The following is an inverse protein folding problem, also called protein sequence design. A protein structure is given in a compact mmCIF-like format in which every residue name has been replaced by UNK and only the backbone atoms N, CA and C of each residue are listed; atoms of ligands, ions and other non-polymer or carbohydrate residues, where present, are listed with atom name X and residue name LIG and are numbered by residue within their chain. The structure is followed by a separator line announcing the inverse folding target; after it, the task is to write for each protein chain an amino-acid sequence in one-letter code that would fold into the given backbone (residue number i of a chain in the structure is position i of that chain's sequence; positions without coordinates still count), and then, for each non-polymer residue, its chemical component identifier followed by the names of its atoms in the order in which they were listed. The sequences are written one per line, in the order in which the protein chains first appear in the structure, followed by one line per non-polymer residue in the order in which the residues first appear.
data_IF_663490113532
#
_entry.id   IF_663490113532
#
_cell.length_a   1.000
_cell.length_b   1.000
_cell.length_c   1.000
_cell.angle_alpha   90.00
_cell.angle_beta   90.00
_cell.angle_gamma   90.00
#
_symmetry.space_group_name_H-M   'P 1'
#
loop_
_entity.id
_entity.type
_entity.pdbx_description
1 polymer ?
#
# COMPACT_ATOMS: atom_id res chain seq x y z
N UNK A 1 -20.38 -3.77 9.31
CA UNK A 1 -19.60 -5.16 9.35
C UNK A 1 -18.67 -4.89 8.71
N UNK A 2 -17.44 -4.91 9.95
CA UNK A 2 -16.27 -5.19 8.76
C UNK A 2 -16.19 -6.27 7.83
N UNK A 3 -15.70 -6.24 6.69
CA UNK A 3 -15.85 -7.21 5.59
C UNK A 3 -15.12 -8.39 5.49
N UNK A 4 -15.51 -8.88 7.02
CA UNK A 4 -14.59 -10.55 7.26
C UNK A 4 -14.86 -11.91 6.30
N UNK A 5 -16.01 -11.54 5.58
CA UNK A 5 -16.66 -12.26 4.91
C UNK A 5 -15.60 -12.32 3.36
N UNK A 6 -14.90 -10.97 3.23
CA UNK A 6 -14.00 -11.18 2.08
C UNK A 6 -12.35 -11.24 2.08
N UNK A 7 -12.13 -11.95 3.52
CA UNK A 7 -10.88 -11.84 4.26
C UNK A 7 -10.60 -13.66 4.23
N UNK A 8 -9.56 -14.03 3.59
CA UNK A 8 -8.70 -15.09 3.85
C UNK A 8 -9.81 -15.78 4.92
N UNK A 9 -10.09 -16.77 5.48
CA UNK A 9 -10.15 -17.80 6.77
C UNK A 9 -9.05 -18.24 7.32
N UNK A 10 -7.69 -18.06 6.40
CA UNK A 10 -6.69 -17.91 7.27
C UNK A 10 -5.92 -17.14 8.17
N UNK A 11 -6.32 -15.71 8.01
CA UNK A 11 -6.48 -14.83 8.83
C UNK A 11 -6.32 -14.41 10.02
N UNK A 12 -5.55 -14.27 10.56
CA UNK A 12 -5.29 -14.08 12.05
C UNK A 12 -5.13 -12.85 12.57
N UNK A 13 -5.65 -12.87 13.81
CA UNK A 13 -6.27 -11.35 14.73
C UNK A 13 -4.77 -11.16 15.91
N UNK A 14 -4.70 -10.14 15.76
CA UNK A 14 -3.92 -9.70 17.10
C UNK A 14 -4.67 -8.19 17.67
N UNK A 15 -4.53 -8.25 18.78
CA UNK A 15 -4.98 -7.25 19.68
C UNK A 15 -4.27 -7.03 20.68
N UNK A 16 -3.60 -5.72 20.01
CA UNK A 16 -2.48 -4.95 21.10
C UNK A 16 -3.63 -4.83 22.82
N UNK A 17 -2.37 -5.16 24.05
CA UNK A 17 -2.91 -5.54 25.27
C UNK A 17 -3.12 -3.44 25.61
N UNK A 18 -2.80 -3.15 25.00
CA UNK A 18 -2.80 -1.19 25.21
C UNK A 18 -3.32 -0.35 24.41
N UNK A 19 -4.32 0.47 24.87
CA UNK A 19 -4.45 1.65 23.50
C UNK A 19 -3.29 1.75 22.53
N UNK A 20 -3.82 2.07 21.62
CA UNK A 20 -2.76 2.77 20.51
C UNK A 20 -3.05 3.99 20.29
N UNK A 21 -2.08 5.22 20.57
CA UNK A 21 -1.87 6.26 20.09
C UNK A 21 -1.21 6.59 18.86
N UNK A 22 -2.41 7.62 17.70
CA UNK A 22 -1.98 8.11 17.08
C UNK A 22 -1.06 9.54 16.99
N UNK A 23 -0.75 9.62 15.58
CA UNK A 23 0.51 10.85 15.95
C UNK A 23 -0.76 11.86 16.20
N UNK A 24 -1.89 11.96 15.55
CA UNK A 24 -2.88 12.90 16.03
C UNK A 24 -3.03 13.50 17.65
N UNK A 25 -2.26 12.53 18.49
CA UNK A 25 -2.59 12.43 20.06
C UNK A 25 -4.17 11.61 20.16
N UNK A 26 -4.94 11.31 19.06
CA UNK A 26 -5.84 10.28 19.25
C UNK A 26 -5.80 9.01 19.78
N UNK A 27 -6.78 8.44 20.73
CA UNK A 27 -6.29 7.36 20.93
C UNK A 27 -8.01 6.11 20.51
N UNK A 28 -6.82 5.18 20.24
CA UNK A 28 -7.89 3.85 20.16
C UNK A 28 -7.62 2.83 20.88
N UNK A 29 -8.66 2.43 21.78
CA UNK A 29 -8.57 1.71 22.63
C UNK A 29 -8.93 0.35 22.70
N UNK A 30 -9.37 -0.16 21.29
CA UNK A 30 -9.53 -1.63 21.39
C UNK A 30 -9.30 -2.34 19.87
N UNK A 31 -8.09 -1.63 19.29
CA UNK A 31 -7.32 -1.83 17.97
C UNK A 31 -7.41 -3.41 17.75
N UNK A 32 -7.89 -3.82 16.60
CA UNK A 32 -7.88 -5.07 16.14
C UNK A 32 -6.54 -4.82 14.88
N UNK A 33 -5.40 -5.95 14.71
CA UNK A 33 -4.83 -6.32 13.47
C UNK A 33 -4.85 -7.31 12.69
N UNK A 34 -5.71 -7.44 11.57
CA UNK A 34 -6.05 -8.71 10.69
C UNK A 34 -4.18 -8.96 9.94
N UNK A 35 -3.81 -9.78 9.98
CA UNK A 35 -2.70 -10.46 9.44
C UNK A 35 -2.50 -11.62 8.78
N UNK A 36 -2.14 -12.21 7.59
CA UNK A 36 -1.23 -13.95 7.02
C UNK A 36 0.19 -14.05 7.95
N UNK A 37 0.29 -14.51 7.46
CA UNK A 37 1.93 -14.79 7.80
C UNK A 37 2.47 -16.39 7.19
N UNK A 38 3.72 -16.30 6.36
CA UNK A 38 4.14 -17.45 5.35
C UNK A 38 6.13 -17.51 6.14
N UNK A 39 5.96 -18.89 5.74
CA UNK A 39 7.17 -19.31 6.46
C UNK A 39 7.45 -19.29 8.24
N UNK A 40 8.77 -19.49 8.79
CA UNK A 40 8.85 -19.85 10.43
C UNK A 40 10.21 -18.69 10.80
N UNK A 41 9.74 -18.02 11.48
CA UNK A 41 10.66 -16.99 12.43
C UNK A 41 11.82 -17.90 12.67
N UNK A 42 13.18 -17.60 12.42
CA UNK A 42 14.54 -18.35 12.27
C UNK A 42 14.84 -18.12 14.30
N UNK A 43 15.79 -18.43 15.16
CA UNK A 43 16.26 -18.45 16.40
C UNK A 43 17.25 -16.77 16.63
N UNK A 44 17.97 -16.78 15.30
CA UNK A 44 17.72 -14.98 15.71
C UNK A 44 17.27 -14.26 15.40
N UNK A 45 16.06 -14.51 14.79
CA UNK A 45 14.78 -13.48 14.63
C UNK A 45 15.07 -12.30 13.60
N UNK A 46 15.62 -12.75 12.96
CA UNK A 46 16.44 -11.56 12.08
C UNK A 46 15.98 -12.35 10.01
N UNK A 47 15.10 -13.05 9.54
CA UNK A 47 14.43 -13.31 8.76
C UNK A 47 12.89 -12.79 8.61
N UNK A 48 12.77 -11.89 9.03
CA UNK A 48 11.23 -11.19 9.32
C UNK A 48 11.10 -10.42 7.97
N UNK A 49 10.41 -10.63 6.98
CA UNK A 49 9.99 -9.90 5.90
C UNK A 49 8.59 -8.74 6.05
N UNK A 50 8.29 -7.49 5.85
CA UNK A 50 7.08 -7.34 6.24
C UNK A 50 6.45 -6.82 4.77
N UNK A 51 5.23 -7.24 3.75
CA UNK A 51 4.49 -6.86 2.98
C UNK A 51 3.47 -5.61 2.82
N UNK A 52 3.97 -4.52 2.45
CA UNK A 52 3.12 -3.11 2.90
C UNK A 52 2.19 -3.36 1.69
N UNK A 53 0.53 -3.56 1.65
CA UNK A 53 -0.32 -3.73 1.05
C UNK A 53 -0.42 -2.06 0.00
N UNK A 54 -1.22 -1.81 -1.10
CA UNK A 54 -1.59 -0.90 -1.23
C UNK A 54 -2.83 -0.48 -1.39
N UNK A 55 -3.63 0.64 -1.78
CA UNK A 55 -4.86 1.23 -1.26
C UNK A 55 -5.91 0.54 -0.87
N UNK A 56 -5.83 -0.43 -1.57
CA UNK A 56 -7.24 -1.02 -1.99
C UNK A 56 -6.61 -2.73 -1.95
N UNK A 57 -6.17 -3.32 -1.15
CA UNK A 57 -5.04 -4.41 -0.57
C UNK A 57 -5.95 -4.64 0.53
N UNK A 58 -5.57 -6.31 0.51
CA UNK A 58 -5.48 -7.02 2.38
C UNK A 58 -4.50 -8.03 1.98
N UNK A 59 -4.41 -7.85 3.62
CA UNK A 59 -3.15 -9.09 4.44
C UNK A 59 -3.23 -10.30 3.51
N UNK A 60 -4.12 -10.69 2.66
CA UNK A 60 -3.74 -12.12 1.56
C UNK A 60 -2.78 -11.92 0.44
N UNK A 61 -1.55 -11.95 0.66
CA UNK A 61 -0.75 -11.82 -0.59
C UNK A 61 -0.74 -12.33 -1.70
N UNK A 62 -1.32 -14.30 -1.23
CA UNK A 62 -1.60 -15.19 -2.23
C UNK A 62 -2.21 -14.86 -3.32
N UNK A 63 -3.60 -13.83 -2.59
CA UNK A 63 -4.71 -13.32 -3.34
C UNK A 63 -3.68 -12.57 -4.57
N UNK A 64 -3.25 -11.42 -4.15
CA UNK A 64 -2.83 -10.42 -5.26
C UNK A 64 -1.44 -10.60 -5.37
N UNK A 65 -0.17 -11.26 -4.92
CA UNK A 65 0.88 -11.37 -5.15
C UNK A 65 1.80 -12.70 -5.72
N UNK A 66 0.88 -13.29 -5.96
CA UNK A 66 1.83 -14.63 -5.57
C UNK A 66 2.63 -14.85 -6.82
N UNK A 67 2.94 -14.71 -7.82
CA UNK A 67 3.73 -14.98 -8.69
C UNK A 67 5.50 -14.28 -7.78
N UNK A 68 5.21 -13.81 -6.99
CA UNK A 68 6.48 -12.66 -5.96
C UNK A 68 6.62 -13.94 -4.99
N UNK A 69 5.26 -14.48 -4.55
CA UNK A 69 5.56 -15.73 -3.68
C UNK A 69 5.86 -17.38 -3.60
N UNK A 70 6.81 -17.78 -3.10
CA UNK A 70 7.15 -19.04 -3.55
C UNK A 70 8.81 -19.36 -3.22
N UNK A 71 9.05 -20.62 -3.20
CA UNK A 71 10.65 -21.37 -3.20
C UNK A 71 11.20 -20.51 -4.13
N UNK A 72 12.55 -19.97 -4.03
CA UNK A 72 12.99 -18.64 -5.04
C UNK A 72 12.63 -17.63 -5.23
N UNK A 73 11.51 -17.11 -4.97
CA UNK A 73 11.08 -15.94 -5.35
C UNK A 73 11.55 -15.13 -4.51
N UNK A 74 11.16 -13.37 -4.24
CA UNK A 74 11.38 -12.63 -3.40
C UNK A 74 11.14 -12.68 -2.05
N UNK A 75 9.65 -13.08 -1.92
CA UNK A 75 9.32 -13.35 -0.83
C UNK A 75 8.98 -15.07 -1.06
N UNK A 76 10.25 -15.71 -0.30
CA UNK A 76 10.61 -16.99 -0.32
C UNK A 76 10.16 -17.78 1.29
N UNK A 77 9.01 -18.68 1.37
CA UNK A 77 8.76 -18.67 2.90
C UNK A 77 9.72 -20.04 3.67
N UNK A 78 10.55 -20.47 2.63
CA UNK A 78 11.33 -21.66 3.29
C UNK A 78 12.77 -20.98 3.42
N UNK A 79 13.24 -19.66 3.26
CA UNK A 79 13.92 -18.31 4.09
C UNK A 79 13.98 -17.39 4.95
N UNK A 80 12.57 -17.16 4.86
CA UNK A 80 12.23 -16.07 5.11
C UNK A 80 10.80 -16.10 6.24
N UNK A 81 10.29 -15.27 7.18
CA UNK A 81 9.20 -14.81 7.97
C UNK A 81 8.27 -14.22 7.43
N UNK A 82 7.44 -14.22 6.66
CA UNK A 82 7.04 -13.25 5.61
C UNK A 82 5.78 -12.79 6.31
N UNK A 83 5.20 -11.42 6.67
CA UNK A 83 4.02 -10.95 7.03
C UNK A 83 3.45 -9.94 6.84
N UNK A 84 2.38 -10.04 6.10
CA UNK A 84 1.64 -9.37 5.80
C UNK A 84 -0.16 -8.75 7.12
N UNK A 85 0.01 -7.49 7.05
CA UNK A 85 -0.89 -6.99 8.02
C UNK A 85 -2.37 -5.84 7.27
N UNK A 86 -3.06 -6.16 7.37
CA UNK A 86 -4.08 -5.26 6.62
C UNK A 86 -3.88 -3.84 7.23
N UNK A 87 -3.40 -3.12 7.02
CA UNK A 87 -3.52 -1.34 7.48
C UNK A 87 -4.39 -0.80 8.19
N UNK A 88 -4.02 -0.18 9.26
CA UNK A 88 -5.29 0.58 9.74
C UNK A 88 -6.02 1.53 9.13
N UNK A 89 -7.18 1.80 9.62
CA UNK A 89 -8.46 2.56 8.57
C UNK A 89 -8.46 1.72 7.33
N UNK A 90 -8.27 0.58 6.99
CA UNK A 90 -9.12 -0.29 6.23
C UNK A 90 -10.37 -1.15 6.38
N UNK A 91 -10.91 -1.39 5.91
CA UNK A 91 -12.06 -2.19 5.96
C UNK A 91 -11.69 -3.95 6.04
N UNK A 92 -10.70 -4.68 5.84
CA UNK A 92 -10.30 -6.03 5.87
C UNK A 92 -10.07 -6.54 7.12
N UNK A 93 -10.85 -6.14 8.12
CA UNK A 93 -10.81 -6.95 9.72
C UNK A 93 -9.56 -6.02 10.71
N UNK A 94 -8.54 -5.53 10.00
CA UNK A 94 -7.84 -4.43 10.75
C UNK A 94 -8.59 -3.05 11.17
N UNK A 95 -8.81 -2.08 13.06
CA UNK A 95 -9.24 -1.66 12.80
C UNK A 95 -9.46 -0.05 11.84
N UNK A 96 -11.39 0.19 11.46
CA UNK A 96 -11.38 1.07 11.06
C UNK A 96 -12.37 1.65 11.16
N UNK A 97 -12.80 2.64 9.78
CA UNK A 97 -14.25 3.38 9.96
C UNK A 97 -15.57 2.39 10.40
N UNK A 98 -15.12 1.10 9.55
CA UNK A 98 -16.35 -0.27 9.63
C UNK A 98 -16.49 -0.87 10.87
N UNK A 99 -15.50 -0.61 11.44
CA UNK A 99 -15.40 -1.29 13.26
C UNK A 99 -15.90 -0.57 14.27
N UNK A 100 -16.40 -1.67 15.18
CA UNK A 100 -16.93 -0.88 16.41
C UNK A 100 -16.69 -0.07 16.80
N UNK A 101 -17.29 1.07 17.73
CA UNK A 101 -16.50 2.44 18.38
C UNK A 101 -16.88 1.68 19.96
N UNK A 102 -15.91 1.37 20.32
CA UNK A 102 -16.37 0.61 22.34
C UNK A 102 -16.78 1.97 23.21
N UNK A 103 -17.05 3.17 22.56
CA UNK A 103 -17.75 4.03 23.48
C UNK A 103 -18.87 4.07 23.10
N UNK A 104 -19.42 4.27 22.00
CA UNK A 104 -20.89 4.54 21.29
C UNK A 104 -21.73 3.15 21.10
N UNK A 105 -21.03 1.92 20.65
CA UNK A 105 -21.15 0.46 20.22
C UNK A 105 -21.29 0.66 18.65
N UNK A 106 -21.32 1.56 18.15
CA UNK A 106 -21.66 1.51 16.74
C UNK A 106 -20.71 1.66 15.74
N UNK A 107 -20.51 1.43 14.84
CA UNK A 107 -19.47 1.75 13.80
C UNK A 107 -18.81 3.28 13.95
N UNK A 108 -17.39 3.12 13.65
CA UNK A 108 -17.05 4.43 13.80
C UNK A 108 -17.43 5.66 12.80
N UNK A 109 -17.64 4.92 11.66
CA UNK A 109 -18.33 5.92 10.50
C UNK A 109 -17.03 6.68 10.06
N UNK A 110 -17.76 8.41 10.13
CA UNK A 110 -16.92 9.76 9.96
C UNK A 110 -15.90 9.73 11.31
N UNK A 111 -16.27 9.65 12.35
CA UNK A 111 -15.61 10.21 13.45
C UNK A 111 -14.45 9.12 13.64
N UNK A 112 -14.15 7.89 12.79
CA UNK A 112 -12.88 7.42 12.75
C UNK A 112 -12.01 8.51 12.94
N UNK A 113 -10.94 8.25 13.74
CA UNK A 113 -9.93 9.36 13.53
C UNK A 113 -9.09 9.35 12.51
N UNK A 114 -8.83 10.76 12.05
CA UNK A 114 -7.82 11.20 11.05
C UNK A 114 -6.42 10.34 11.13
N UNK A 115 -5.76 9.51 10.34
CA UNK A 115 -4.38 8.77 10.68
C UNK A 115 -3.30 9.35 9.24
N UNK A 116 -2.12 9.18 9.68
CA UNK A 116 -0.81 9.18 8.62
C UNK A 116 -0.27 7.88 8.34
N UNK A 117 0.27 7.85 7.05
CA UNK A 117 1.11 6.60 7.21
C UNK A 117 2.29 6.00 8.10
N UNK A 118 2.96 6.68 9.21
CA UNK A 118 3.43 7.07 9.99
C UNK A 118 2.22 6.23 11.05
N UNK A 119 1.09 6.01 11.68
CA UNK A 119 0.54 5.22 12.70
C UNK A 119 -0.06 4.23 11.74
N UNK A 120 -0.01 3.24 10.45
CA UNK A 120 0.07 2.41 9.80
C UNK A 120 1.21 1.52 10.10
N UNK A 121 2.14 2.44 10.32
CA UNK A 121 3.99 1.69 9.94
C UNK A 121 4.03 1.10 11.95
N UNK A 122 3.96 2.18 12.64
CA UNK A 122 4.03 2.15 14.30
C UNK A 122 2.64 1.06 14.71
N UNK A 123 1.33 0.47 13.85
CA UNK A 123 0.70 -0.24 14.46
C UNK A 123 1.18 -2.07 13.66
N UNK A 124 2.28 -1.85 12.60
CA UNK A 124 3.04 -2.82 12.23
C UNK A 124 3.91 -3.20 12.95
N UNK A 125 4.57 -2.17 13.40
CA UNK A 125 5.87 -2.54 14.61
C UNK A 125 5.03 -2.71 16.15
N UNK A 126 4.19 -2.65 16.34
CA UNK A 126 3.13 -3.15 17.61
C UNK A 126 2.72 -5.02 17.25
N UNK A 127 2.41 -4.86 15.99
CA UNK A 127 2.28 -6.60 15.49
C UNK A 127 3.47 -6.93 15.45
N UNK A 128 4.86 -6.57 14.95
CA UNK A 128 6.19 -7.56 15.23
C UNK A 128 6.46 -7.70 16.08
N UNK A 129 6.24 -6.74 17.29
CA UNK A 129 6.98 -7.20 18.55
C UNK A 129 6.06 -8.46 19.27
N UNK A 130 5.05 -8.53 18.75
CA UNK A 130 4.00 -9.50 19.09
C UNK A 130 4.46 -10.77 18.75
N UNK A 131 4.86 -10.49 17.41
CA UNK A 131 5.35 -11.99 16.94
C UNK A 131 7.11 -12.44 16.94
N UNK A 132 7.65 -11.47 17.57
CA UNK A 132 8.50 -11.70 18.33
C UNK A 132 10.19 -11.58 17.21
N UNK A 133 9.60 -10.70 16.36
CA UNK A 133 10.54 -10.22 14.89
C UNK A 133 11.33 -9.23 15.75
N UNK A 134 12.86 -9.24 15.63
CA UNK A 134 13.90 -8.33 15.93
C UNK A 134 14.26 -7.74 14.37
N UNK A 135 14.84 -8.15 13.72
CA UNK A 135 14.94 -7.45 12.67
C UNK A 135 14.43 -7.80 11.07
N UNK A 136 14.21 -7.39 10.12
CA UNK A 136 13.72 -7.11 8.78
C UNK A 136 14.61 -7.07 7.92
N UNK A 137 14.62 -8.55 7.33
CA UNK A 137 15.68 -8.62 5.77
C UNK A 137 15.23 -7.85 5.10
N UNK A 138 13.39 -7.62 4.86
CA UNK A 138 13.40 -6.96 3.56
C UNK A 138 11.59 -6.17 4.08
N UNK A 139 11.61 -4.89 3.98
CA UNK A 139 10.18 -4.55 3.76
C UNK A 139 9.90 -3.77 2.79
N UNK A 140 9.12 -4.53 1.96
CA UNK A 140 8.43 -3.98 0.49
C UNK A 140 7.06 -4.00 0.22
N UNK A 141 6.70 -3.07 -0.50
CA UNK A 141 5.06 -2.71 -1.00
C UNK A 141 4.68 -1.64 -2.40
N UNK A 142 3.96 -1.83 -3.03
CA UNK A 142 4.24 -1.02 -4.23
C UNK A 142 3.01 0.69 -4.04
N UNK A 143 2.94 1.45 -4.70
CA UNK A 143 1.90 2.35 -4.24
C UNK A 143 1.93 2.84 -2.66
N UNK A 144 0.75 2.89 -2.17
CA UNK A 144 0.56 3.35 -0.88
C UNK A 144 1.22 2.51 0.12
N UNK A 145 1.60 1.19 -0.54
CA UNK A 145 2.56 0.18 0.38
C UNK A 145 3.88 0.47 -0.09
N UNK A 146 4.23 1.42 -0.87
CA UNK A 146 5.69 2.01 -0.78
C UNK A 146 6.26 3.10 -0.04
N UNK A 147 5.05 3.66 -0.04
CA UNK A 147 4.86 5.09 1.38
C UNK A 147 4.93 4.58 2.59
N UNK A 148 4.50 3.24 2.99
CA UNK A 148 4.65 2.77 4.32
C UNK A 148 6.46 1.93 4.54
N UNK A 149 6.95 1.60 3.47
CA UNK A 149 8.50 1.05 3.35
C UNK A 149 9.41 2.15 3.43
N UNK A 150 9.10 3.56 2.78
CA UNK A 150 9.57 4.66 3.29
C UNK A 150 9.90 4.96 4.24
N UNK A 151 8.63 4.71 5.49
CA UNK A 151 8.07 5.50 6.63
C UNK A 151 8.96 4.45 7.61
N UNK A 152 8.90 3.19 7.02
CA UNK A 152 9.53 1.77 8.06
C UNK A 152 11.45 2.12 7.93
N UNK A 153 11.98 2.20 7.09
CA UNK A 153 13.20 2.84 7.16
C UNK A 153 13.59 4.32 7.85
N UNK A 154 13.07 5.10 7.78
CA UNK A 154 12.79 6.40 8.75
C UNK A 154 12.76 6.28 10.01
N UNK A 155 11.18 5.35 10.73
CA UNK A 155 10.95 5.81 11.85
C UNK A 155 11.36 3.83 12.64
N UNK A 156 12.10 3.20 11.82
CA UNK A 156 12.85 2.12 12.49
C UNK A 156 14.30 1.97 11.52
N UNK A 157 15.25 2.37 11.43
CA UNK A 157 16.11 2.59 10.91
C UNK A 157 16.85 0.92 11.44
N UNK A 158 16.92 0.82 12.80
CA UNK A 158 18.15 -0.14 13.39
C UNK A 158 17.18 -1.78 12.99
N UNK A 159 16.18 -1.74 12.66
CA UNK A 159 15.34 -2.92 12.36
C UNK A 159 15.07 -3.02 10.99
N UNK A 160 15.54 -2.08 10.05
CA UNK A 160 15.01 -2.58 8.51
C UNK A 160 16.98 -2.86 8.28
N UNK A 161 16.63 -3.52 7.36
CA UNK A 161 18.06 -4.19 6.39
C UNK A 161 17.78 -3.90 5.24
N UNK A 162 17.14 -4.17 4.79
CA UNK A 162 16.76 -3.58 3.14
C UNK A 162 15.30 -3.05 3.05
N UNK A 163 15.26 -2.04 1.83
CA UNK A 163 13.83 -1.97 1.39
C UNK A 163 13.05 -1.93 0.20
N UNK A 164 12.39 -2.09 -0.61
CA UNK A 164 11.67 -2.49 -1.81
C UNK A 164 10.41 -1.63 -1.88
N UNK A 165 10.82 -0.16 -2.53
CA UNK A 165 9.90 0.84 -2.77
C UNK A 165 9.48 0.93 -4.41
N UNK A 166 8.05 0.36 -4.42
CA UNK A 166 7.70 0.24 -5.76
C UNK A 166 6.38 1.06 -5.91
N UNK A 167 6.71 2.16 -7.51
CA UNK A 167 5.97 2.69 -8.14
C UNK A 167 4.92 3.99 -6.61
N UNK A 168 5.86 4.44 -6.19
CA UNK A 168 6.15 5.72 -5.37
C UNK A 168 6.65 6.71 -5.10
N UNK A 169 6.17 7.49 -4.02
CA UNK A 169 6.88 8.88 -3.81
C UNK A 169 7.19 8.91 -2.59
N UNK A 170 8.19 10.23 -2.00
CA UNK A 170 8.53 10.20 -0.89
C UNK A 170 7.35 11.30 -0.06
N UNK A 171 6.84 11.74 -1.47
CA UNK A 171 6.07 13.07 -0.74
C UNK A 171 4.47 12.92 -1.66
N UNK A 172 3.05 12.95 -1.25
CA UNK A 172 2.21 12.66 -1.98
C UNK A 172 1.76 14.05 -2.88
N UNK A 173 2.16 14.32 -4.19
CA UNK A 173 2.10 15.33 -4.99
C UNK A 173 1.12 15.91 -5.08
N UNK A 174 0.99 17.27 -5.99
CA UNK A 174 -0.10 17.62 -6.08
C UNK A 174 -1.12 17.29 -6.91
N UNK A 175 -0.22 16.64 -8.26
CA UNK A 175 -1.37 15.86 -8.91
C UNK A 175 -1.87 14.80 -7.85
N UNK A 176 -1.76 14.21 -7.11
CA UNK A 176 -2.27 13.04 -6.78
C UNK A 176 -2.89 13.21 -5.70
N UNK A 177 -2.80 14.08 -4.58
CA UNK A 177 -3.57 14.96 -4.49
C UNK A 177 -4.95 15.49 -4.84
N UNK A 178 -4.71 16.11 -6.22
CA UNK A 178 -5.83 16.62 -6.96
C UNK A 178 -6.93 15.49 -7.49
N UNK A 179 -6.31 14.32 -7.57
CA UNK A 179 -7.31 13.17 -8.16
C UNK A 179 -7.68 12.57 -6.90
N UNK A 180 -7.04 12.25 -6.10
CA UNK A 180 -7.56 12.16 -4.95
C UNK A 180 -8.73 12.61 -3.64
N UNK A 181 -8.92 13.98 -4.20
CA UNK A 181 -9.91 15.23 -3.59
C UNK A 181 -10.88 14.65 -5.07
N UNK A 182 -11.03 14.65 -6.11
CA UNK A 182 -12.06 14.63 -7.66
C UNK A 182 -12.78 13.04 -7.16
N UNK A 183 -11.80 11.86 -6.42
CA UNK A 183 -12.92 10.82 -6.29
C UNK A 183 -13.43 10.98 -5.31
N UNK A 184 -12.94 11.40 -3.92
CA UNK A 184 -13.92 11.99 -2.51
C UNK A 184 -14.75 12.87 -2.64
N UNK A 185 -15.18 14.03 -3.74
CA UNK A 185 -15.54 14.75 -4.29
C UNK A 185 -17.05 13.90 -4.77
N UNK A 186 -16.73 12.76 -5.88
CA UNK A 186 -17.79 12.37 -5.97
C UNK A 186 -18.95 11.20 -4.96
N UNK A 187 -17.64 11.16 -4.02
CA UNK A 187 -18.15 10.36 -2.90
C UNK A 187 -19.11 10.78 -2.14
N UNK A 188 -18.80 12.48 -1.76
CA UNK A 188 -19.32 13.22 -1.01
C UNK A 188 -20.49 13.85 -1.81
N UNK A 189 -20.91 13.74 -3.05
CA UNK A 189 -22.22 14.25 -3.91
C UNK A 189 -23.21 12.90 -4.02
N UNK A 190 -22.43 11.97 -3.73
CA UNK A 190 -23.70 11.15 -3.66
C UNK A 190 -24.67 10.93 -2.30
N UNK A 191 -26.55 11.10 -3.06
CA UNK A 191 -27.33 11.29 -1.88
C UNK A 191 -27.33 10.05 -0.85
N UNK A 192 -26.29 9.18 -0.54
CA UNK A 192 -26.58 8.54 0.21
C UNK A 192 -25.38 8.27 0.78
N UNK A 193 -24.77 9.24 1.13
CA UNK A 193 -23.00 9.49 1.66
C UNK A 193 -23.44 9.83 3.22
N UNK A 194 -24.84 10.74 3.10
CA UNK A 194 -25.30 11.13 4.77
C UNK A 194 -24.04 11.25 5.40
N UNK A 195 -23.04 12.17 4.68
CA UNK A 195 -21.58 12.78 6.01
C UNK A 195 -21.40 11.70 6.36
N UNK A 196 -21.42 10.56 6.01
CA UNK A 196 -20.32 9.28 6.21
C UNK A 196 -21.07 8.60 7.16
N UNK A 197 -22.30 8.97 7.72
CA UNK A 197 -23.53 7.99 8.57
C UNK A 197 -24.56 6.99 7.88
N UNK A 198 -24.04 6.42 6.91
CA UNK A 198 -24.60 6.18 5.52
C UNK A 198 -24.79 4.65 6.33
N UNK A 199 -26.29 3.96 5.83
CA UNK A 199 -26.25 3.04 6.47
C UNK A 199 -24.98 1.61 5.42
N UNK A 200 -24.86 0.56 6.02
CA UNK A 200 -24.22 -0.38 5.20
C UNK A 200 -24.81 -0.96 3.97
N UNK A 201 -25.87 -1.72 4.04
CA UNK A 201 -26.56 -2.25 3.21
C UNK A 201 -27.59 -1.05 2.10
N UNK A 202 -27.11 0.50 2.29
CA UNK A 202 -27.14 1.15 1.72
C UNK A 202 -26.81 2.33 1.55
N UNK A 203 -25.11 2.17 0.84
CA UNK A 203 -23.96 2.77 0.76
C UNK A 203 -23.76 3.95 -0.37
N UNK A 204 -23.06 4.96 -0.51
CA UNK A 204 -22.98 5.83 -1.41
C UNK A 204 -22.20 5.17 -2.76
N UNK A 205 -22.81 3.88 -3.34
CA UNK A 205 -22.56 3.12 -4.08
C UNK A 205 -22.10 3.67 -5.30
N UNK A 206 -22.93 4.63 -5.69
CA UNK A 206 -22.65 5.63 -7.36
C UNK A 206 -21.29 6.24 -6.77
N UNK A 207 -21.23 7.20 -5.80
CA UNK A 207 -20.14 7.93 -5.43
C UNK A 207 -18.78 7.40 -5.39
N UNK A 208 -19.17 6.07 -4.92
CA UNK A 208 -17.68 5.26 -4.51
C UNK A 208 -17.36 4.29 -6.15
N UNK A 209 -18.10 3.86 -6.69
CA UNK A 209 -17.91 3.42 -7.97
C UNK A 209 -17.56 4.65 -8.97
N UNK A 210 -17.79 5.74 -9.23
CA UNK A 210 -17.43 6.81 -9.67
C UNK A 210 -16.05 7.50 -9.72
N UNK A 211 -15.55 7.41 -7.99
CA UNK A 211 -14.33 7.29 -7.49
C UNK A 211 -13.47 6.42 -7.77
N UNK A 212 -13.86 4.74 -8.02
CA UNK A 212 -12.67 4.01 -8.89
C UNK A 212 -12.55 4.28 -9.91
N UNK A 213 -13.74 4.50 -11.28
CA UNK A 213 -13.64 4.80 -12.52
C UNK A 213 -12.69 6.21 -12.64
N UNK A 214 -12.67 7.31 -11.89
CA UNK A 214 -11.51 8.12 -11.76
C UNK A 214 -10.13 7.37 -11.39
N UNK A 215 -10.17 6.65 -10.09
CA UNK A 215 -8.74 6.08 -10.27
C UNK A 215 -8.30 5.10 -11.22
N UNK A 216 -8.92 4.61 -11.55
CA UNK A 216 -8.60 3.18 -12.71
C UNK A 216 -7.94 4.11 -14.19
N UNK A 217 -8.39 5.45 -14.30
CA UNK A 217 -8.01 6.10 -15.57
C UNK A 217 -6.60 6.39 -15.07
N UNK A 218 -6.30 6.22 -13.95
CA UNK A 218 -4.59 6.52 -13.66
C UNK A 218 -3.80 5.55 -13.42
N UNK A 219 -4.32 4.63 -12.85
CA UNK A 219 -3.50 3.41 -12.52
C UNK A 219 -3.09 2.38 -14.13
N UNK A 220 -3.92 3.22 -15.16
CA UNK A 220 -3.62 2.25 -16.48
C UNK A 220 -2.88 3.33 -17.38
N UNK A 221 -2.02 3.30 -18.10
CA UNK A 221 -1.19 4.29 -19.12
C UNK A 221 -2.39 4.36 -20.43
N UNK A 222 -2.11 5.44 -20.74
CA UNK A 222 -3.07 5.75 -22.03
C UNK A 222 -2.39 4.46 -23.36
N UNK A 223 -1.30 4.05 -23.27
CA UNK A 223 -1.16 3.00 -24.86
C UNK A 223 -2.24 1.91 -24.01
N UNK A 224 -2.47 1.04 -23.04
CA UNK A 224 -3.53 0.20 -22.60
C UNK A 224 -4.90 0.53 -22.49
N UNK A 225 -5.26 1.72 -22.34
CA UNK A 225 -6.14 1.92 -22.44
C UNK A 225 -7.03 1.61 -24.54
N UNK A 226 -5.96 2.85 -25.37
CA UNK A 226 -5.86 2.32 -26.93
C UNK A 226 -5.71 0.76 -27.01
N UNK A 227 -4.86 0.22 -27.28
CA UNK A 227 -4.58 -1.58 -27.59
C UNK A 227 -5.69 -2.08 -27.22
N UNK A 228 -6.04 -1.62 -25.85
CA UNK A 228 -7.56 -3.15 -25.51
C UNK A 228 -8.57 -2.52 -25.48
N UNK A 229 -9.28 -1.00 -26.05
CA UNK A 229 -10.44 -1.03 -25.84
C UNK A 229 -11.11 0.43 -27.20
N UNK A 230 -9.65 0.84 -27.62
CA UNK A 230 -10.26 2.39 -28.87
C UNK A 230 -11.07 2.54 -28.79
N UNK A 231 -11.92 2.64 -30.06
CA UNK A 231 -13.23 3.25 -30.42
C UNK A 231 -14.27 1.73 -30.39
N UNK A 232 -14.28 0.98 -29.53
CA UNK A 232 -14.60 -0.29 -29.88
C UNK A 232 -16.23 -0.15 -29.30
N UNK A 233 -17.51 -0.91 -29.79
CA UNK A 233 -18.69 -0.31 -29.24
C UNK A 233 -18.60 -1.94 -29.09
N UNK A 234 -19.35 -2.04 -27.16
CA UNK A 234 -20.04 -3.75 -26.44
C UNK A 234 -21.53 -3.34 -27.42
N UNK A 235 -22.28 -4.25 -26.92
CA UNK A 235 -23.67 -4.43 -27.21
C UNK A 235 -24.87 -3.78 -26.63
N UNK A 236 -25.73 -3.02 -26.96
CA UNK A 236 -26.03 -1.73 -26.67
C UNK A 236 -25.85 -0.35 -27.26
N UNK A 237 -24.95 -0.41 -27.97
CA UNK A 237 -24.23 0.84 -28.43
C UNK A 237 -23.32 1.56 -27.48
N UNK A 238 -22.78 1.35 -26.14
CA UNK A 238 -22.27 1.98 -25.67
C UNK A 238 -20.73 1.20 -25.60
N UNK A 239 -19.52 2.19 -25.87
CA UNK A 239 -18.27 2.02 -25.65
C UNK A 239 -17.72 0.75 -24.47
N UNK A 240 -16.78 0.02 -25.44
CA UNK A 240 -16.13 -1.20 -24.33
C UNK A 240 -15.70 -0.74 -22.87
N UNK A 241 -15.12 0.20 -22.90
CA UNK A 241 -14.29 1.13 -22.20
C UNK A 241 -15.00 1.84 -21.14
N UNK A 242 -16.38 2.39 -21.19
CA UNK A 242 -17.35 2.73 -20.48
C UNK A 242 -17.56 1.14 -19.50
N UNK A 243 -18.53 0.51 -20.16
CA UNK A 243 -18.76 -0.45 -19.38
C UNK A 243 -17.84 -1.38 -18.72
N UNK A 244 -16.44 -1.17 -19.11
CA UNK A 244 -15.55 -1.84 -18.32
C UNK A 244 -15.42 -1.14 -17.01
N UNK A 245 -15.14 0.63 -17.06
CA UNK A 245 -14.88 1.04 -15.48
C UNK A 245 -15.76 1.08 -14.86
N UNK A 246 -17.57 1.04 -15.43
CA UNK A 246 -18.59 0.93 -15.07
C UNK A 246 -18.59 -0.86 -14.03
N UNK A 247 -18.30 -1.93 -14.90
CA UNK A 247 -18.29 -3.05 -13.88
C UNK A 247 -17.18 -2.91 -12.91
N UNK A 248 -15.78 -2.59 -13.05
CA UNK A 248 -14.72 -2.24 -11.96
C UNK A 248 -15.05 -1.30 -10.68
N UNK A 249 -16.02 -0.43 -11.23
CA UNK A 249 -16.58 0.38 -9.97
C UNK A 249 -17.39 -0.28 -9.29
N UNK A 250 -18.43 -1.38 -9.49
CA UNK A 250 -19.41 -2.20 -9.28
C UNK A 250 -18.51 -3.33 -8.35
N UNK A 251 -17.47 -3.89 -8.50
CA UNK A 251 -16.67 -4.70 -8.18
C UNK A 251 -15.82 -3.92 -6.75
N UNK A 252 -15.93 -2.90 -6.62
CA UNK A 252 -15.41 -1.91 -5.47
C UNK A 252 -15.92 -1.91 -4.59
N UNK A 253 -17.35 -1.73 -5.31
CA UNK A 253 -18.05 -1.00 -4.20
C UNK A 253 -18.55 -2.11 -2.91
N UNK A 254 -18.77 -3.61 -3.78
CA UNK A 254 -19.25 -4.53 -3.61
C UNK A 254 -18.20 -4.94 -2.09
N UNK A 255 -16.67 -4.67 -2.75
CA UNK A 255 -15.64 -5.30 -1.92
C UNK A 255 -14.87 -3.98 -0.50
N UNK A 256 -15.65 -2.82 -0.54
CA UNK A 256 -14.77 -1.61 -0.25
C UNK A 256 -15.29 -0.63 0.69
N UNK A 257 -15.56 -0.14 2.12
CA UNK A 257 -15.99 0.88 2.37
C UNK A 257 -15.83 2.37 1.94
N UNK A 258 -17.10 3.50 2.16
CA UNK A 258 -16.53 4.31 1.28
C UNK A 258 -15.87 5.34 2.50
N UNK A 259 -16.25 5.19 3.68
CA UNK A 259 -15.15 6.18 5.16
C UNK A 259 -13.81 5.31 4.97
N UNK A 260 -13.59 4.06 4.54
CA UNK A 260 -12.35 3.54 4.69
C UNK A 260 -11.44 4.23 3.59
N UNK A 261 -12.40 4.31 2.53
CA UNK A 261 -11.46 4.98 1.27
C UNK A 261 -11.23 6.26 1.52
N UNK A 262 -11.85 6.86 2.13
CA UNK A 262 -11.96 8.53 2.44
C UNK A 262 -10.97 8.42 3.28
N UNK A 263 -11.10 7.80 4.43
CA UNK A 263 -9.89 7.62 5.59
C UNK A 263 -8.39 7.21 4.74
N UNK A 264 -8.26 6.54 4.22
CA UNK A 264 -7.00 5.80 3.50
C UNK A 264 -6.59 7.18 2.47
N UNK A 265 -7.29 7.33 1.50
CA UNK A 265 -6.56 8.58 0.78
C UNK A 265 -6.51 10.04 1.46
N UNK A 266 -7.13 10.07 2.27
CA UNK A 266 -6.76 11.65 3.06
C UNK A 266 -5.17 10.85 3.90
N UNK A 267 -4.38 9.90 4.19
CA UNK A 267 -3.83 9.48 4.87
C UNK A 267 -2.30 9.44 4.07
N UNK A 268 -3.23 9.30 2.69
CA UNK A 268 -1.91 9.31 1.52
C UNK A 268 -2.02 10.53 1.24
N UNK A 269 -2.87 11.49 0.98
CA UNK A 269 -2.42 13.11 1.09
C UNK A 269 -1.77 13.91 1.69
N UNK A 270 -1.61 13.07 3.11
CA UNK A 270 -1.15 14.00 4.12
C UNK A 270 0.46 13.17 4.34
N UNK A 271 1.07 12.33 3.45
CA UNK A 271 2.31 11.77 3.30
C UNK A 271 3.58 12.40 2.73
N UNK A 272 4.40 12.71 3.76
CA UNK A 272 5.65 13.85 3.29
C UNK A 272 6.44 13.27 4.19
N UNK A 273 7.40 12.52 3.76
CA UNK A 273 8.76 12.08 4.95
C UNK A 273 9.31 13.52 5.50
N UNK A 274 9.35 14.95 4.69
CA UNK A 274 10.11 16.06 5.62
C UNK A 274 9.07 16.31 6.53
N UNK A 275 8.11 16.15 6.91
CA UNK A 275 7.39 16.92 8.08
C UNK A 275 8.20 16.54 9.19
N UNK A 276 8.98 16.82 9.75
CA UNK A 276 10.18 16.66 10.76
C UNK A 276 11.24 18.19 10.48
N UNK A 277 10.67 19.10 9.51
CA UNK A 277 11.43 20.33 9.19
C UNK A 277 12.44 20.19 8.45
N UNK A 278 13.08 19.20 8.09
CA UNK A 278 14.22 18.65 7.36
C UNK A 278 14.08 19.12 5.37
N UNK A 279 15.06 19.59 4.92
CA UNK A 279 15.37 19.47 3.52
C UNK A 279 14.87 17.74 2.97
N UNK A 280 13.94 17.66 2.31
CA UNK A 280 13.88 16.47 1.51
C UNK A 280 14.74 15.62 0.89
N UNK A 281 15.61 15.92 0.16
CA UNK A 281 17.14 15.57 0.30
C UNK A 281 18.06 15.22 1.42
N UNK A 282 17.90 15.88 2.25
CA UNK A 282 18.16 15.36 3.77
C UNK A 282 17.89 14.58 4.67
N UNK A 283 16.35 13.88 3.94
CA UNK A 283 15.59 13.31 4.98
C UNK A 283 15.50 11.96 4.06
N UNK A 284 15.79 12.14 2.91
CA UNK A 284 16.01 10.77 1.91
C UNK A 284 17.80 10.20 2.20
N UNK A 285 18.73 10.89 2.53
CA UNK A 285 19.89 10.99 2.52
C UNK A 285 20.03 10.24 4.09
N UNK A 286 19.17 10.10 4.71
CA UNK A 286 19.22 9.72 6.28
C UNK A 286 18.93 8.05 5.73
N UNK A 287 18.56 7.38 5.12
CA UNK A 287 17.69 6.22 4.57
C UNK A 287 19.11 5.37 4.19
N UNK A 288 19.52 4.50 4.96
CA UNK A 288 21.48 4.24 4.83
C UNK A 288 21.00 3.03 4.43
N UNK A 289 19.46 1.94 4.37
CA UNK A 289 19.70 0.97 3.90
C UNK A 289 19.21 0.84 2.18
N UNK A 290 20.15 -0.73 2.23
CA UNK A 290 19.96 -1.06 0.75
C UNK A 290 18.30 -0.78 0.35
N UNK A 291 18.33 0.06 -1.11
CA UNK A 291 17.21 0.17 -1.30
C UNK A 291 17.20 -0.02 -2.91
N UNK A 292 15.71 -0.84 -3.11
CA UNK A 292 15.64 -0.76 -4.59
C UNK A 292 14.16 -0.40 -4.27
N UNK A 293 14.59 0.70 -5.51
CA UNK A 293 13.20 1.38 -6.29
C UNK A 293 12.85 1.16 -7.95
N UNK A 294 11.99 0.80 -7.61
CA UNK A 294 11.04 -0.26 -8.90
C UNK A 294 9.90 1.27 -10.04
N UNK A 295 10.61 1.97 -10.88
CA UNK A 295 9.96 2.39 -11.36
C UNK A 295 9.06 2.14 -12.65
N UNK A 296 7.73 2.21 -12.98
CA UNK A 296 7.28 1.79 -14.00
C UNK A 296 7.41 2.85 -14.92
N UNK A 297 7.42 2.74 -16.14
CA UNK A 297 8.12 3.55 -17.42
C UNK A 297 6.52 4.52 -18.14
N UNK A 298 5.45 3.62 -17.89
CA UNK A 298 4.35 4.29 -18.27
C UNK A 298 3.49 4.72 -16.84
N UNK A 299 3.79 4.62 -15.64
CA UNK A 299 2.68 5.04 -14.71
C UNK A 299 2.58 6.60 -14.92
N UNK A 300 1.26 6.67 -14.70
CA UNK A 300 0.69 8.08 -14.53
C UNK A 300 0.28 8.88 -13.29
N UNK A 301 0.48 7.88 -12.33
CA UNK A 301 -0.09 8.33 -10.95
C UNK A 301 0.49 8.40 -10.20
N UNK A 302 1.86 7.96 -10.02
CA UNK A 302 3.16 8.63 -9.84
C UNK A 302 4.14 8.08 -11.07
N UNK A 303 5.05 9.32 -11.83
CA UNK A 303 5.14 9.41 -12.58
C UNK A 303 6.49 9.08 -12.37
N UNK A 304 7.73 8.46 -13.27
CA UNK A 304 9.09 7.82 -12.59
C UNK A 304 9.51 8.91 -12.31
N UNK A 305 10.04 10.04 -12.83
CA UNK A 305 10.67 11.53 -12.09
C UNK A 305 10.46 11.31 -10.47
N UNK A 306 9.41 10.79 -10.01
CA UNK A 306 9.61 11.24 -8.34
C UNK A 306 10.21 9.67 -8.11
N UNK A 307 10.37 8.49 -8.96
CA UNK A 307 11.09 7.62 -8.22
C UNK A 307 12.76 7.97 -8.76
N UNK A 308 13.10 8.41 -9.71
CA UNK A 308 14.56 8.82 -10.21
C UNK A 308 15.04 9.75 -9.03
N UNK A 309 13.95 11.21 -8.53
CA UNK A 309 14.40 11.97 -7.48
C UNK A 309 14.14 11.00 -6.23
N UNK A 310 13.99 9.69 -6.08
CA UNK A 310 14.19 8.96 -4.56
C UNK A 310 15.89 8.28 -4.69
N UNK A 311 15.85 8.00 -5.99
CA UNK A 311 17.33 6.70 -6.39
C UNK A 311 18.29 8.09 -6.49
N UNK A 312 18.09 9.44 -6.82
CA UNK A 312 19.12 10.15 -6.62
C UNK A 312 19.72 10.86 -5.13
N UNK A 313 18.57 10.70 -4.04
CA UNK A 313 18.98 11.30 -2.83
C UNK A 313 18.99 9.82 -2.02
N UNK A 314 18.97 9.48 -2.03
CA UNK A 314 18.82 7.81 -1.32
C UNK A 314 20.52 7.22 -1.67
N UNK A 315 21.35 6.94 -0.81
CA UNK A 315 22.62 6.73 -0.91
C UNK A 315 23.20 5.10 -1.68
N UNK A 316 22.45 4.53 -0.82
CA UNK A 316 22.37 3.14 -1.34
C UNK A 316 21.45 2.37 -2.10
N UNK A 317 21.00 3.23 -3.05
CA UNK A 317 19.89 2.85 -3.99
C UNK A 317 20.01 1.76 -5.15
N UNK A 318 19.50 1.48 -5.57
CA UNK A 318 19.46 1.10 -7.62
C UNK A 318 17.90 0.97 -8.41
N UNK A 319 18.07 1.84 -8.97
CA UNK A 319 16.36 2.20 -10.03
C UNK A 319 16.46 1.05 -10.62
N UNK A 320 15.54 0.21 -10.83
CA UNK A 320 15.22 -0.66 -11.52
C UNK A 320 14.09 -0.49 -12.44
N UNK A 321 13.61 -0.61 -13.81
CA UNK A 321 12.73 -0.24 -14.50
C UNK A 321 11.46 -1.38 -15.02
N UNK A 322 10.75 -1.38 -14.41
CA UNK A 322 9.67 -2.43 -14.84
C UNK A 322 8.86 -1.44 -16.44
N UNK A 323 9.18 -2.12 -17.28
CA UNK A 323 8.73 -1.76 -18.83
C UNK A 323 7.47 -2.58 -18.97
N UNK A 324 6.36 -1.60 -18.63
CA UNK A 324 4.99 -2.54 -19.03
C UNK A 324 4.16 -1.50 -19.60
N UNK A 325 3.05 -1.69 -20.12
CA UNK A 325 2.31 -0.51 -21.22
C UNK A 325 0.74 -0.54 -19.61
N UNK A 326 1.03 -1.47 -19.02
CA UNK A 326 0.17 -1.59 -18.12
C UNK A 326 -0.16 -0.30 -16.88
N UNK A 327 0.64 0.48 -16.41
CA UNK A 327 0.76 2.09 -16.00
C UNK A 327 1.12 1.50 -14.30
N UNK A 328 0.78 2.13 -13.65
CA UNK A 328 0.57 2.13 -12.21
C UNK A 328 0.37 0.58 -11.44
N UNK A 329 -0.48 -0.20 -11.84
CA UNK A 329 -1.28 -1.62 -11.81
C UNK A 329 -0.22 -2.27 -12.36
N UNK A 330 1.48 -2.39 -13.42
CA UNK A 330 1.83 -3.45 -13.57
C UNK A 330 2.23 -4.24 -12.80
N UNK A 331 2.29 -3.52 -11.49
CA UNK A 331 3.58 -4.39 -10.48
C UNK A 331 2.23 -5.46 -9.82
N UNK A 332 1.22 -5.03 -10.23
CA UNK A 332 -0.01 -5.92 -9.70
C UNK A 332 -0.47 -7.16 -11.12
N UNK A 333 -0.36 -7.01 -12.56
CA UNK A 333 -0.30 -7.85 -13.42
C UNK A 333 0.50 -9.09 -13.57
N UNK A 334 -0.56 -9.99 -13.76
CA UNK A 334 -0.31 -11.14 -14.69
C UNK A 334 0.38 -10.80 -16.01
N UNK A 335 1.57 -11.31 -15.84
CA UNK A 335 2.76 -11.18 -17.18
C UNK A 335 3.73 -10.36 -16.38
N UNK A 336 3.79 -9.22 -15.53
CA UNK A 336 4.56 -8.54 -14.92
C UNK A 336 5.08 -8.63 -13.75
N UNK A 337 4.08 -9.17 -12.79
CA UNK A 337 5.05 -9.51 -11.76
C UNK A 337 6.04 -10.64 -11.36
N UNK A 338 6.57 -11.37 -12.61
CA UNK A 338 7.36 -12.10 -12.56
C UNK A 338 8.74 -11.45 -13.21
N UNK A 339 8.54 -10.38 -13.98
CA UNK A 339 9.51 -9.42 -14.06
C UNK A 339 9.86 -8.52 -12.80
N UNK A 340 8.71 -8.33 -12.51
CA UNK A 340 8.98 -7.75 -11.04
C UNK A 340 10.40 -8.50 -9.96
N UNK A 341 9.46 -9.76 -9.80
CA UNK A 341 10.34 -10.61 -9.37
C UNK A 341 11.47 -11.13 -9.39
N UNK A 342 11.75 -10.93 -10.68
CA UNK A 342 13.08 -10.70 -11.43
C UNK A 342 14.42 -10.03 -10.69
N UNK A 343 13.71 -9.05 -11.01
CA UNK A 343 14.51 -7.48 -10.17
C UNK A 343 14.66 -7.18 -8.89
N UNK A 344 13.81 -7.72 -8.33
CA UNK A 344 13.89 -7.75 -6.77
C UNK A 344 14.53 -8.85 -6.43
N UNK A 345 14.63 -10.43 -7.00
CA UNK A 345 15.45 -11.40 -6.47
C UNK A 345 16.92 -10.45 -6.94
N UNK A 346 17.07 -10.12 -8.10
CA UNK A 346 18.62 -10.15 -8.30
C UNK A 346 19.16 -8.91 -7.50
N UNK A 347 18.20 -7.76 -7.02
CA UNK A 347 18.51 -6.93 -6.02
C UNK A 347 18.93 -7.36 -4.75
N UNK A 348 18.51 -8.39 -3.88
CA UNK A 348 18.08 -9.25 -3.06
C UNK A 348 19.30 -10.51 -2.76
N UNK A 349 19.69 -10.61 -4.36
CA UNK A 349 21.39 -11.59 -3.72
C UNK A 349 22.29 -10.57 -4.13
N UNK A 350 22.42 -9.31 -5.00
CA UNK A 350 23.03 -8.97 -4.99
C UNK A 350 23.88 -8.01 -3.87
N UNK A 351 23.34 -7.53 -2.72
CA UNK A 351 22.83 -7.35 -1.75
C UNK A 351 23.76 -8.20 -0.57
N UNK A 352 22.92 -9.46 -0.46
CA UNK A 352 23.44 -10.74 0.33
C UNK A 352 24.63 -11.33 -0.21
N UNK A 353 25.11 -10.94 -1.38
CA UNK A 353 26.23 -11.52 -1.33
C UNK A 353 27.66 -9.79 -0.94
N UNK A 354 27.08 -9.63 -0.54
CA UNK A 354 28.26 -8.27 -0.83
C UNK A 354 28.53 -6.87 -1.38
N UNK A 355 27.69 -7.27 -3.12
CA UNK A 355 28.28 -6.20 -3.86
C UNK A 355 27.33 -5.82 -4.35
N UNK A 356 26.66 -4.91 -3.28
CA UNK A 356 26.08 -3.53 -2.79
C UNK A 356 27.04 -2.44 -3.20
N UNK A 357 26.50 -1.26 -3.48
CA UNK A 357 27.86 -0.25 -3.72
C UNK A 357 28.85 -0.57 -2.81
N UNK A 358 30.30 -0.51 -3.55
CA UNK A 358 31.34 -0.35 -2.51
C UNK A 358 31.89 1.51 -1.99
N UNK A 359 31.38 2.14 -1.43
CA UNK A 359 31.80 3.03 -0.71
C UNK A 359 33.19 3.10 -1.19
N UNK A 360 32.86 4.36 -2.43
CA UNK A 360 33.94 5.47 -3.07
C UNK A 360 34.96 5.59 -1.47
N UNK A 361 35.60 5.08 -1.37
CA UNK A 361 36.46 6.44 -0.49
C UNK A 361 36.85 7.30 -1.07
N UNK A 362 36.22 8.15 -0.85
CA UNK A 362 36.80 9.49 -0.97
C UNK A 362 38.32 10.23 -0.33
N UNK A 363 38.83 10.35 -1.25
CA UNK A 363 40.42 10.71 -1.38
C UNK A 363 39.94 12.45 -1.29
#
# INVERSE_FOLDING_TARGET
MDRLDLISPETRFYSPPHPFVLESGAVLERVRIAYRTWGILNNKRDNGVIVCHAFTGWADVEAWWEPLLGTGRVLDPTRDFIVCSNILGSCYGTTGPTSIDPRTSKPYGPTFPEITIRDLVHLQGVLMDALGIESLRLVIGGSLGGMQVLEWALLYPERTRSIAVIAASGRHSAWCIALGEAQRGAIYADPHWQGGNYALDRPPARGLSAARMMAMTTYRSHASFESRFGREYGEGGEFTIARYLEYQGKKLVERFDANAYITLSRAMDRHDVTRTGKSYESVLQSIQQPTAIVAIDSDLLYPPVEQEELAKYIPNSELFWLRSPHGHDAFLMDGDMDALNDLLVTFANGWEMGNGPRLGMAG
#
